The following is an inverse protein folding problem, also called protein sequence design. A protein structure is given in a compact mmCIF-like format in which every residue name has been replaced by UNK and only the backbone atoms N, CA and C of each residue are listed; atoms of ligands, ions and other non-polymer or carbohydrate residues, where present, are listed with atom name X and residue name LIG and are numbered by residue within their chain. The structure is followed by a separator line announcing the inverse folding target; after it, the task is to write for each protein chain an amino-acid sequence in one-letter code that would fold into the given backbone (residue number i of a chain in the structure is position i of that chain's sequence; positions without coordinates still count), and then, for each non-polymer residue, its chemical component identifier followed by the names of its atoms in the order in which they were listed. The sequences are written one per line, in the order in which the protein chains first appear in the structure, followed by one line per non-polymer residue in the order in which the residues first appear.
data_IF_817850367289
#
_entry.id   IF_817850367289
#
_cell.length_a   1.000
_cell.length_b   1.000
_cell.length_c   1.000
_cell.angle_alpha   90.00
_cell.angle_beta   90.00
_cell.angle_gamma   90.00
#
_symmetry.space_group_name_H-M   'P 1'
#
loop_
_entity.id
_entity.type
_entity.pdbx_description
1 polymer ?
#
# COMPACT_ATOMS: atom_id res chain seq x y z
N UNK A 1 8.08 -3.65 -24.39
CA UNK A 1 6.87 -2.34 -24.55
C UNK A 1 7.64 -1.43 -24.93
N UNK A 2 7.23 -0.38 -25.24
CA UNK A 2 7.49 1.31 -25.66
C UNK A 2 6.88 1.82 -24.67
N UNK A 3 7.57 3.16 -24.26
CA UNK A 3 7.37 3.68 -23.40
C UNK A 3 6.16 5.06 -24.46
N UNK A 4 4.63 4.88 -23.95
CA UNK A 4 3.48 5.93 -24.46
C UNK A 4 4.23 7.52 -24.91
N UNK A 5 3.85 7.87 -25.42
CA UNK A 5 4.02 9.35 -25.65
C UNK A 5 2.87 10.19 -26.04
N UNK A 6 1.76 9.49 -25.94
CA UNK A 6 0.80 10.37 -26.19
C UNK A 6 -0.01 11.32 -25.18
N UNK A 7 0.53 11.21 -24.29
CA UNK A 7 0.48 12.24 -22.62
C UNK A 7 1.13 13.90 -23.24
N UNK A 8 0.69 14.58 -22.53
CA UNK A 8 1.31 15.94 -22.61
C UNK A 8 2.21 16.40 -21.65
N UNK A 9 2.39 15.31 -20.64
CA UNK A 9 3.24 15.37 -19.86
C UNK A 9 4.36 15.66 -20.29
N UNK A 10 5.57 16.78 -20.01
CA UNK A 10 6.92 16.80 -20.16
C UNK A 10 7.65 16.31 -18.90
N UNK A 11 8.83 15.53 -18.78
CA UNK A 11 9.58 14.99 -17.63
C UNK A 11 10.48 14.29 -18.42
N UNK A 12 11.99 14.60 -17.47
CA UNK A 12 13.18 14.33 -18.38
C UNK A 12 12.82 12.63 -17.99
N UNK A 13 13.99 12.10 -19.29
CA UNK A 13 13.80 10.73 -18.97
C UNK A 13 14.44 10.13 -18.06
N UNK A 14 13.16 9.13 -17.48
CA UNK A 14 13.88 8.34 -16.14
C UNK A 14 14.68 7.19 -16.67
N UNK A 15 16.00 6.96 -16.18
CA UNK A 15 16.55 5.92 -16.29
C UNK A 15 16.30 4.94 -15.08
N UNK A 16 15.38 3.64 -15.30
CA UNK A 16 14.75 2.74 -14.46
C UNK A 16 15.69 1.91 -14.34
N UNK A 17 17.28 2.10 -15.12
CA UNK A 17 18.04 0.80 -14.29
C UNK A 17 18.77 1.71 -13.30
N UNK A 18 19.04 2.43 -13.24
CA UNK A 18 19.57 3.56 -12.07
C UNK A 18 18.52 3.53 -11.01
N UNK A 19 17.56 3.12 -10.97
CA UNK A 19 16.37 3.18 -10.06
C UNK A 19 16.87 2.02 -8.74
N UNK A 20 16.48 2.47 -7.08
CA UNK A 20 16.63 1.35 -6.49
C UNK A 20 15.19 1.23 -6.32
N UNK A 21 15.20 -0.34 -6.74
CA UNK A 21 13.66 -0.98 -6.36
C UNK A 21 13.07 -1.37 -5.20
N UNK A 22 14.22 -2.35 -4.60
CA UNK A 22 13.70 -2.65 -3.25
C UNK A 22 15.13 -2.29 -2.20
N UNK A 23 14.31 -1.78 -0.91
CA UNK A 23 14.42 -1.13 0.43
C UNK A 23 13.73 -1.49 1.23
N UNK A 24 14.29 -2.83 1.82
CA UNK A 24 13.86 -3.03 3.12
C UNK A 24 13.44 -2.21 4.24
N UNK A 25 12.50 -1.88 4.93
CA UNK A 25 12.19 -0.86 5.54
C UNK A 25 12.92 -1.05 7.09
N UNK A 26 13.58 -0.35 7.94
CA UNK A 26 13.96 -0.71 9.24
C UNK A 26 13.33 -0.86 10.10
N UNK A 27 13.17 -2.06 10.58
CA UNK A 27 12.25 -2.45 11.63
C UNK A 27 12.49 -0.72 12.49
N UNK A 28 10.76 -0.91 12.39
CA UNK A 28 10.19 0.65 13.31
C UNK A 28 9.82 -0.32 15.12
N UNK A 29 10.82 0.64 15.88
CA UNK A 29 10.38 0.29 17.42
C UNK A 29 8.77 0.34 17.46
N UNK A 30 7.98 -0.08 18.01
CA UNK A 30 7.08 -0.50 18.42
C UNK A 30 6.52 1.08 19.36
N UNK A 31 5.63 2.06 18.89
CA UNK A 31 5.90 3.60 19.72
C UNK A 31 4.45 3.40 20.78
N UNK A 32 4.44 3.17 21.60
CA UNK A 32 3.85 3.57 22.77
C UNK A 32 2.23 5.05 23.23
N UNK A 33 3.42 5.90 22.38
CA UNK A 33 2.55 7.13 22.31
C UNK A 33 2.97 7.61 20.87
N UNK A 34 1.84 9.23 20.43
CA UNK A 34 2.47 9.52 19.53
C UNK A 34 3.16 10.42 19.67
N UNK A 35 3.29 10.93 20.77
CA UNK A 35 4.48 12.11 21.35
C UNK A 35 6.13 11.60 20.54
N UNK A 36 6.20 10.50 20.71
CA UNK A 36 7.64 9.54 19.94
C UNK A 36 7.50 9.72 18.52
N UNK A 37 6.79 10.49 18.03
CA UNK A 37 6.68 10.16 16.29
C UNK A 37 7.62 11.41 16.32
N UNK A 38 8.19 10.67 14.42
CA UNK A 38 9.29 12.19 14.13
C UNK A 38 8.43 13.23 13.76
N UNK A 39 8.79 14.71 14.53
CA UNK A 39 8.10 16.01 14.29
C UNK A 39 7.92 15.90 12.72
N UNK A 40 9.04 15.97 12.11
CA UNK A 40 8.53 15.84 10.59
C UNK A 40 7.21 15.02 10.31
N UNK A 41 6.77 13.70 10.54
CA UNK A 41 5.97 13.06 10.12
C UNK A 41 4.23 13.88 10.56
N UNK A 42 4.49 14.37 11.88
CA UNK A 42 3.43 15.05 12.61
C UNK A 42 3.03 16.14 11.91
N UNK A 43 4.08 17.12 11.61
CA UNK A 43 3.83 18.35 10.46
C UNK A 43 3.27 18.04 9.11
N UNK A 44 3.61 16.64 8.47
CA UNK A 44 2.89 16.13 6.95
C UNK A 44 1.36 15.60 7.88
N UNK A 45 1.23 14.84 8.42
CA UNK A 45 0.26 14.38 8.94
C UNK A 45 -1.08 15.35 9.37
N UNK A 46 -0.84 16.90 9.99
CA UNK A 46 -1.04 17.74 10.15
C UNK A 46 -1.77 18.66 8.81
N UNK A 47 -0.65 19.00 7.55
CA UNK A 47 -0.99 19.44 6.40
C UNK A 47 -1.88 18.68 5.83
N UNK A 48 -1.43 17.39 5.53
CA UNK A 48 -2.47 16.90 5.12
C UNK A 48 -3.82 15.99 5.71
N UNK A 49 -4.13 16.92 6.48
CA UNK A 49 -5.33 17.21 7.20
C UNK A 49 -5.90 15.75 7.96
N UNK A 50 -5.25 15.00 8.42
CA UNK A 50 -5.54 13.49 8.70
C UNK A 50 -6.28 13.61 10.03
N UNK A 51 -7.40 13.27 10.49
CA UNK A 51 -7.59 12.72 11.61
C UNK A 51 -6.70 11.86 12.75
N UNK A 52 -6.37 12.84 13.85
CA UNK A 52 -5.91 12.12 14.84
C UNK A 52 -5.71 10.66 15.15
N UNK A 53 -6.84 10.22 15.14
CA UNK A 53 -6.92 8.50 15.19
C UNK A 53 -6.43 8.00 13.80
N UNK A 54 -6.62 8.38 12.61
CA UNK A 54 -5.57 7.78 11.42
C UNK A 54 -4.23 8.11 11.93
N UNK A 55 -3.55 9.08 12.28
CA UNK A 55 -2.13 9.78 12.65
C UNK A 55 -1.34 8.66 13.38
N UNK A 56 -2.46 8.37 14.74
CA UNK A 56 -1.98 7.22 15.88
C UNK A 56 -1.66 5.91 14.90
N UNK A 57 -2.35 4.93 13.95
CA UNK A 57 -2.54 4.58 13.08
C UNK A 57 -1.23 3.98 12.31
N UNK A 58 -1.37 5.49 11.20
CA UNK A 58 -0.39 5.33 10.67
C UNK A 58 1.30 5.69 11.05
N UNK A 59 1.31 6.07 12.10
CA UNK A 59 2.73 6.45 13.10
C UNK A 59 2.94 4.81 14.30
N UNK A 60 2.36 3.84 13.35
CA UNK A 60 2.63 2.67 14.24
C UNK A 60 2.39 2.55 15.97
N UNK A 61 1.47 3.38 16.69
CA UNK A 61 1.26 3.48 17.78
C UNK A 61 -0.13 2.34 18.43
N UNK A 62 0.25 1.48 19.07
CA UNK A 62 -0.63 0.07 18.99
C UNK A 62 -2.11 0.41 18.64
N UNK A 63 -2.79 0.38 17.85
CA UNK A 63 -4.13 -0.20 17.93
C UNK A 63 -4.81 -0.83 17.01
N UNK A 64 -3.80 -1.95 16.99
CA UNK A 64 -3.90 -3.60 16.39
C UNK A 64 -4.94 -4.20 16.86
N UNK A 65 -5.05 -4.26 18.36
CA UNK A 65 -5.44 -4.80 19.28
C UNK A 65 -7.13 -5.26 18.88
N UNK A 66 -8.08 -3.79 18.18
CA UNK A 66 -9.62 -3.96 18.17
C UNK A 66 -9.77 -4.55 16.66
N UNK A 67 -9.14 -3.37 15.87
CA UNK A 67 -9.76 -3.65 14.19
C UNK A 67 -9.63 -4.85 13.71
N UNK A 68 -8.52 -5.55 13.46
CA UNK A 68 -8.16 -7.13 13.37
C UNK A 68 -9.28 -7.84 13.84
N UNK A 69 -9.80 -8.21 15.28
CA UNK A 69 -10.80 -8.84 15.72
C UNK A 69 -12.29 -8.39 15.46
N UNK A 70 -12.53 -7.14 14.80
CA UNK A 70 -13.87 -6.97 13.86
C UNK A 70 -14.13 -7.78 12.82
N UNK A 71 -13.26 -7.01 12.16
CA UNK A 71 -13.28 -7.63 10.53
C UNK A 71 -12.75 -8.74 10.28
N UNK A 72 -11.93 -9.85 11.25
CA UNK A 72 -11.88 -11.42 11.26
C UNK A 72 -13.52 -11.79 11.57
N UNK A 73 -14.42 -11.19 12.50
CA UNK A 73 -15.61 -11.91 12.61
C UNK A 73 -16.59 -11.53 11.71
N UNK A 74 -16.42 -10.52 10.70
CA UNK A 74 -17.21 -10.60 9.02
C UNK A 74 -15.74 -11.27 7.94
N UNK A 75 -15.15 -12.15 8.44
CA UNK A 75 -14.09 -12.30 7.24
C UNK A 75 -13.46 -11.90 6.33
N UNK A 76 -13.42 -10.40 6.65
CA UNK A 76 -12.50 -9.08 5.76
C UNK A 76 -11.67 -9.70 6.19
N UNK A 77 -10.54 -9.59 5.11
CA UNK A 77 -8.76 -9.63 5.17
C UNK A 77 -8.44 -8.54 4.39
N UNK A 78 -7.79 -7.45 5.62
CA UNK A 78 -7.18 -6.54 5.41
C UNK A 78 -5.35 -6.42 5.73
N UNK A 79 -4.50 -7.18 4.66
CA UNK A 79 -3.30 -6.99 5.38
C UNK A 79 -2.22 -6.86 4.26
N UNK A 80 -0.74 -6.06 4.31
CA UNK A 80 0.26 -6.12 3.61
C UNK A 80 0.39 -7.67 2.20
N UNK A 81 0.57 -6.88 1.12
CA UNK A 81 0.47 -8.29 -0.30
C UNK A 81 1.46 -9.22 0.38
N UNK A 82 2.39 -8.76 0.57
CA UNK A 82 3.45 -9.61 1.26
C UNK A 82 2.81 -10.60 2.14
N UNK A 83 1.88 -10.45 2.70
CA UNK A 83 1.69 -11.74 4.01
C UNK A 83 0.41 -12.23 3.11
N UNK A 84 -0.27 -11.50 2.14
CA UNK A 84 -1.41 -12.34 1.82
C UNK A 84 -0.96 -13.26 0.50
N UNK A 85 0.20 -13.42 -0.04
CA UNK A 85 0.91 -14.00 -0.73
C UNK A 85 1.42 -15.32 0.40
N UNK A 86 1.62 -14.72 1.31
CA UNK A 86 2.24 -16.12 2.31
C UNK A 86 0.83 -17.03 2.79
N UNK A 87 -0.33 -16.53 3.60
CA UNK A 87 -0.87 -16.85 4.01
C UNK A 87 -2.09 -17.27 3.10
N UNK A 88 -2.65 -16.35 2.09
CA UNK A 88 -4.02 -16.48 1.16
C UNK A 88 -3.28 -16.83 -0.02
N UNK A 89 -2.25 -17.67 -0.41
CA UNK A 89 -1.81 -17.86 -2.46
C UNK A 89 -3.27 -17.82 -3.37
N UNK A 90 -3.77 -19.37 -2.87
CA UNK A 90 -4.96 -19.65 -3.21
C UNK A 90 -5.74 -17.91 -3.83
N UNK A 91 -5.93 -17.38 -2.77
CA UNK A 91 -6.92 -16.40 -3.22
C UNK A 91 -6.53 -14.88 -4.06
N UNK A 92 -5.15 -14.89 -3.56
CA UNK A 92 -4.28 -14.05 -4.23
C UNK A 92 -3.96 -14.37 -5.54
N UNK A 93 -3.57 -15.59 -6.04
CA UNK A 93 -3.11 -16.16 -8.14
C UNK A 93 -4.70 -15.86 -7.93
N UNK A 94 -6.05 -15.79 -7.67
CA UNK A 94 -7.20 -16.15 -8.69
C UNK A 94 -7.76 -14.93 -8.94
N UNK A 95 -6.86 -13.86 -8.00
CA UNK A 95 -7.24 -12.16 -8.60
C UNK A 95 -6.44 -11.27 -8.87
N UNK A 96 -4.81 -12.29 -8.92
CA UNK A 96 -3.95 -11.37 -9.26
C UNK A 96 -3.80 -11.17 -11.05
N UNK A 97 -3.26 -9.87 -11.55
CA UNK A 97 -3.24 -10.00 -12.73
C UNK A 97 -4.78 -10.21 -13.88
N UNK A 98 -5.98 -9.82 -12.85
CA UNK A 98 -7.26 -10.41 -13.81
C UNK A 98 -7.67 -9.18 -14.32
N UNK A 99 -7.85 -8.21 -13.62
CA UNK A 99 -8.46 -7.03 -13.84
C UNK A 99 -7.27 -6.07 -15.04
N UNK A 100 -6.06 -6.24 -14.77
CA UNK A 100 -5.14 -5.23 -15.42
C UNK A 100 -4.23 -6.32 -14.94
N UNK A 101 -4.10 -6.84 -16.67
CA UNK A 101 -3.00 -7.79 -16.73
C UNK A 101 -1.61 -7.23 -17.15
N UNK A 102 -1.02 -7.99 -16.67
CA UNK A 102 0.58 -8.12 -16.63
C UNK A 102 1.48 -7.30 -17.62
N UNK A 103 1.20 -7.31 -19.34
CA UNK A 103 1.11 -7.18 -20.82
C UNK A 103 -0.12 -6.20 -20.83
N UNK A 104 -0.29 -5.31 -20.27
CA UNK A 104 -1.56 -3.96 -20.86
C UNK A 104 -0.77 -2.98 -21.22
N UNK A 105 0.11 -2.51 -20.36
CA UNK A 105 0.92 -1.55 -20.86
C UNK A 105 2.32 -1.24 -20.16
N UNK A 106 3.10 -0.38 -20.84
CA UNK A 106 4.67 -0.18 -20.50
C UNK A 106 4.57 -0.22 -19.08
N UNK A 107 4.08 0.72 -18.20
CA UNK A 107 4.03 1.11 -16.84
C UNK A 107 3.25 0.08 -16.25
N UNK A 108 2.34 -0.93 -16.61
CA UNK A 108 1.74 -2.21 -15.80
C UNK A 108 3.10 -3.35 -15.80
N UNK A 109 3.31 -3.52 -17.11
CA UNK A 109 4.52 -4.48 -17.05
C UNK A 109 5.43 -3.85 -16.38
N UNK A 110 5.78 -3.07 -16.30
CA UNK A 110 6.84 -2.36 -14.99
C UNK A 110 6.80 -2.58 -13.84
N UNK A 111 5.24 -1.78 -13.51
CA UNK A 111 4.71 -2.18 -11.97
C UNK A 111 4.85 -3.70 -11.72
N UNK A 112 3.98 -4.89 -12.72
CA UNK A 112 4.07 -6.15 -12.00
C UNK A 112 5.49 -6.49 -12.14
N UNK A 113 6.30 -6.68 -12.40
CA UNK A 113 7.66 -6.62 -12.32
C UNK A 113 8.33 -6.27 -11.16
N UNK A 114 8.12 -5.32 -10.54
CA UNK A 114 9.10 -4.34 -9.53
C UNK A 114 8.19 -4.28 -8.51
N UNK A 115 7.04 -4.45 -8.39
CA UNK A 115 6.41 -4.11 -7.26
C UNK A 115 6.87 -4.56 -5.63
N UNK A 116 7.12 -4.03 -4.74
CA UNK A 116 7.87 -4.30 -3.26
C UNK A 116 7.21 -4.27 -2.18
N UNK A 117 5.80 -3.82 -2.56
CA UNK A 117 4.92 -3.53 -1.43
C UNK A 117 3.50 -3.44 -1.95
N UNK A 118 2.63 -2.87 -1.00
CA UNK A 118 1.17 -3.16 -1.58
C UNK A 118 0.15 -3.49 -0.25
N UNK A 119 -1.03 -3.30 -0.51
CA UNK A 119 -2.05 -3.24 0.31
C UNK A 119 -3.27 -4.22 -0.23
N UNK A 120 -3.64 -5.89 0.53
CA UNK A 120 -4.32 -6.77 0.07
C UNK A 120 -5.69 -6.26 0.76
N UNK A 121 -6.44 -6.37 0.35
CA UNK A 121 -8.30 -5.92 0.74
C UNK A 121 -9.36 -7.61 -0.11
N UNK A 122 -9.76 -8.07 1.21
CA UNK A 122 -10.89 -8.83 0.72
C UNK A 122 -11.63 -9.52 1.36
N UNK A 123 -12.99 -9.18 0.67
CA UNK A 123 -14.54 -8.67 1.35
C UNK A 123 -15.11 -10.05 0.65
N UNK A 124 -15.65 -10.90 1.19
CA UNK A 124 -16.86 -11.81 1.63
C UNK A 124 -18.06 -11.25 0.99
N UNK A 125 -18.56 -12.39 -0.07
CA UNK A 125 -20.00 -11.58 -0.71
C UNK A 125 -20.32 -11.25 0.26
N UNK A 126 -20.86 -11.98 1.05
CA UNK A 126 -22.22 -11.84 2.26
C UNK A 126 -21.66 -10.92 3.54
N UNK A 127 -20.63 -10.58 3.58
CA UNK A 127 -19.98 -9.98 4.38
C UNK A 127 -20.02 -8.54 4.39
N UNK A 128 -21.10 -7.30 5.43
CA UNK A 128 -21.09 -6.10 5.41
C UNK A 128 -19.96 -5.48 6.16
N UNK A 129 -19.06 -4.77 5.51
CA UNK A 129 -17.82 -4.18 6.35
C UNK A 129 -18.49 -3.16 7.40
N UNK A 130 -18.11 -3.12 8.43
CA UNK A 130 -18.68 -2.30 9.58
C UNK A 130 -17.97 -1.12 9.52
N UNK A 131 -16.61 -1.16 8.52
CA UNK A 131 -15.70 0.41 8.60
C UNK A 131 -15.65 0.97 7.57
N UNK A 132 -15.25 2.24 7.35
CA UNK A 132 -14.61 2.97 5.92
C UNK A 132 -12.97 2.46 5.49
N UNK A 133 -12.47 1.77 5.11
CA UNK A 133 -11.37 1.96 4.53
C UNK A 133 -10.34 3.23 3.95
N UNK A 134 -9.69 3.82 4.46
CA UNK A 134 -9.02 5.14 3.92
C UNK A 134 -7.27 4.45 3.48
N UNK A 135 -6.75 4.26 2.22
CA UNK A 135 -5.28 4.15 2.54
C UNK A 135 -4.64 5.68 1.85
N UNK A 136 -3.83 5.71 2.54
CA UNK A 136 -2.69 6.63 2.69
C UNK A 136 -1.56 6.20 2.16
N UNK A 137 -0.98 7.06 1.16
CA UNK A 137 0.28 6.81 0.81
C UNK A 137 1.26 7.52 0.63
N UNK A 138 2.00 7.41 1.20
CA UNK A 138 3.70 8.40 1.72
C UNK A 138 5.13 7.87 1.34
N UNK A 139 5.27 8.71 0.06
CA UNK A 139 6.29 8.54 -0.49
C UNK A 139 7.64 9.51 0.56
N UNK A 140 8.16 8.83 1.43
CA UNK A 140 9.00 9.45 2.12
C UNK A 140 10.74 9.98 1.37
N UNK A 141 11.14 9.44 0.32
CA UNK A 141 12.26 10.01 -0.62
C UNK A 141 12.43 10.25 -2.09
N UNK A 142 13.43 11.14 -2.06
CA UNK A 142 13.71 12.26 -3.84
C UNK A 142 13.77 11.15 -4.65
N UNK A 143 14.79 10.17 -4.64
CA UNK A 143 14.84 8.96 -6.04
C UNK A 143 14.79 7.86 -5.53
N UNK A 144 13.53 7.14 -4.72
CA UNK A 144 12.75 6.02 -5.06
C UNK A 144 11.79 6.03 -5.46
N UNK A 145 11.43 5.00 -6.90
CA UNK A 145 10.45 4.50 -7.11
C UNK A 145 9.44 3.53 -5.90
N UNK A 146 8.20 4.54 -5.16
CA UNK A 146 7.33 2.95 -4.45
C UNK A 146 6.65 2.75 -5.54
N UNK A 147 6.13 1.61 -5.98
CA UNK A 147 4.85 1.23 -7.12
C UNK A 147 4.33 0.46 -5.48
N UNK A 148 3.03 0.43 -5.45
CA UNK A 148 2.09 -0.33 -4.63
C UNK A 148 0.91 -0.66 -5.52
N UNK A 149 0.55 -1.77 -5.40
CA UNK A 149 -0.66 -1.95 -6.38
C UNK A 149 -1.73 -2.40 -4.52
N UNK A 150 -2.94 -1.68 -5.16
CA UNK A 150 -4.29 -2.19 -4.57
C UNK A 150 -4.70 -2.81 -5.02
N UNK A 151 -4.89 -3.83 -4.58
CA UNK A 151 -6.27 -4.92 -4.74
C UNK A 151 -7.35 -5.04 -4.01
N UNK A 152 -8.38 -4.54 -4.59
CA UNK A 152 -9.23 -4.19 -4.08
C UNK A 152 -10.44 -6.12 -4.71
N UNK A 153 -10.90 -6.61 -3.97
CA UNK A 153 -11.27 -8.23 -4.36
C UNK A 153 -12.75 -7.71 -3.83
N UNK A 154 -13.90 -7.42 -4.55
CA UNK A 154 -15.07 -7.73 -4.46
C UNK A 154 -16.09 -8.61 -4.39
#
# INVERSE_FOLDING_TARGET
MIEPKWSDNRYPLIDFQDSCYHSEPKKKPTLNSLDKVDPVLIRKFDELQIPVSEQKRLANVVVDGVLDSELEKVGVIFCSISEAIREYPDLVSKYFGKVVPFNDNYYTALNSAVFSDGSFCYIPKDAKCPMKFNLFLYKCSRNRAIREDTYSCC
#
